data_IF_448453391848
#
_entry.id   IF_448453391848
#
_cell.length_a   1.000
_cell.length_b   1.000
_cell.length_c   1.000
_cell.angle_alpha   90.00
_cell.angle_beta   90.00
_cell.angle_gamma   90.00
#
_symmetry.space_group_name_H-M   'P 1'
#
loop_
_entity.id
_entity.type
_entity.pdbx_description
1 polymer ?
#
# COMPACT_ATOMS: atom_id res chain seq x y z
N UNK A 1 46.64 7.91 37.70
CA UNK A 1 45.40 8.89 37.56
C UNK A 1 44.87 9.92 36.46
N UNK A 2 44.02 8.63 35.90
CA UNK A 2 43.81 9.29 34.27
C UNK A 2 42.98 10.11 34.31
N UNK A 3 42.83 11.46 34.25
CA UNK A 3 41.76 12.54 33.82
C UNK A 3 41.11 12.79 33.20
N UNK A 4 40.08 11.94 32.74
CA UNK A 4 38.91 12.13 32.06
C UNK A 4 38.46 13.59 31.88
N UNK A 5 38.89 13.93 30.34
CA UNK A 5 38.09 15.31 29.65
C UNK A 5 36.76 15.17 29.27
N UNK A 6 35.58 15.40 29.74
CA UNK A 6 34.81 15.24 28.96
C UNK A 6 34.30 16.27 27.85
N UNK A 7 34.31 15.53 26.69
CA UNK A 7 34.41 16.46 25.75
C UNK A 7 32.57 16.97 25.71
N UNK A 8 32.54 18.21 26.01
CA UNK A 8 31.39 18.95 26.40
C UNK A 8 30.91 18.92 24.43
N UNK A 9 30.56 18.16 23.76
CA UNK A 9 29.67 18.80 22.36
C UNK A 9 28.35 19.35 23.10
N UNK A 10 28.08 20.48 22.41
CA UNK A 10 27.51 21.46 22.53
C UNK A 10 26.39 20.57 21.38
N UNK A 11 25.43 20.33 21.89
CA UNK A 11 24.42 19.90 20.91
C UNK A 11 23.48 21.35 21.37
N UNK A 12 23.74 22.11 20.41
CA UNK A 12 22.55 23.66 20.48
C UNK A 12 21.83 23.26 19.71
N UNK A 13 20.08 23.52 20.72
CA UNK A 13 19.37 23.30 19.69
C UNK A 13 18.99 24.20 18.66
N UNK A 14 19.30 24.36 17.49
CA UNK A 14 18.73 24.64 16.07
C UNK A 14 17.64 24.36 15.56
N UNK A 15 16.37 24.52 16.64
CA UNK A 15 15.08 24.81 16.12
C UNK A 15 15.13 25.80 15.31
N UNK A 16 15.21 25.57 13.98
CA UNK A 16 14.64 26.62 12.96
C UNK A 16 13.57 26.43 12.58
N UNK A 17 12.13 27.62 13.35
CA UNK A 17 11.05 26.90 12.85
C UNK A 17 11.27 27.93 11.50
N UNK A 18 11.46 26.76 10.45
CA UNK A 18 11.01 27.37 8.78
C UNK A 18 9.57 27.17 8.77
N UNK A 19 8.45 27.89 8.43
CA UNK A 19 7.15 27.60 7.89
C UNK A 19 7.67 26.73 7.07
N UNK A 20 7.64 25.30 7.35
CA UNK A 20 7.55 24.36 6.05
C UNK A 20 5.85 24.73 5.01
N UNK A 21 6.36 25.86 4.32
CA UNK A 21 5.34 25.99 3.34
C UNK A 21 5.34 24.64 2.42
N UNK A 22 4.26 23.52 2.58
CA UNK A 22 3.71 22.92 2.24
C UNK A 22 3.56 22.92 0.50
N UNK A 23 4.62 23.25 0.25
CA UNK A 23 4.53 23.24 -1.54
C UNK A 23 3.76 22.08 -2.05
N UNK A 24 2.10 22.25 -2.56
CA UNK A 24 1.47 21.64 -2.85
C UNK A 24 2.36 20.75 -4.32
N UNK A 25 2.63 19.50 -4.46
CA UNK A 25 3.82 19.19 -5.65
C UNK A 25 2.92 19.53 -6.40
N UNK A 26 3.59 19.97 -7.55
CA UNK A 26 2.10 20.07 -8.89
C UNK A 26 1.76 18.93 -9.64
N UNK A 27 2.80 17.51 -9.15
CA UNK A 27 2.51 16.55 -9.86
C UNK A 27 1.29 15.35 -8.88
N UNK A 28 0.88 16.34 -7.79
CA UNK A 28 -0.20 15.62 -7.11
C UNK A 28 -1.26 16.49 -7.59
N UNK A 29 -1.62 17.54 -7.73
CA UNK A 29 -2.38 18.69 -8.83
C UNK A 29 -2.41 18.15 -10.00
N UNK A 30 -2.02 17.33 -10.98
CA UNK A 30 -1.73 16.65 -12.56
C UNK A 30 -3.52 16.23 -12.19
N UNK A 31 -4.05 16.83 -12.79
CA UNK A 31 -5.25 17.12 -13.88
C UNK A 31 -6.42 16.45 -13.45
N UNK A 32 -7.23 16.05 -12.28
CA UNK A 32 -8.19 15.25 -12.51
C UNK A 32 -9.38 15.65 -13.48
N UNK A 33 -8.77 15.39 -14.76
CA UNK A 33 -10.20 15.82 -15.53
C UNK A 33 -10.63 14.31 -15.99
N UNK A 34 -10.77 13.79 -14.79
CA UNK A 34 -11.06 12.01 -14.51
C UNK A 34 -12.12 11.99 -15.46
N UNK A 35 -12.55 12.11 -17.07
CA UNK A 35 -13.53 12.39 -17.42
C UNK A 35 -14.65 11.05 -17.81
N UNK A 36 -13.81 10.17 -17.14
CA UNK A 36 -14.84 8.54 -17.13
C UNK A 36 -14.22 8.36 -15.96
N UNK A 37 -15.37 8.28 -15.11
CA UNK A 37 -15.39 7.27 -13.63
C UNK A 37 -15.69 5.85 -14.36
N UNK A 38 -14.81 4.79 -14.13
CA UNK A 38 -14.82 3.73 -14.43
C UNK A 38 -16.49 3.46 -14.27
N UNK A 39 -17.19 2.96 -15.30
CA UNK A 39 -18.55 1.81 -15.10
C UNK A 39 -18.26 0.39 -14.02
N UNK A 40 -19.07 0.62 -12.94
CA UNK A 40 -18.20 -0.90 -12.52
C UNK A 40 -18.64 -1.99 -13.15
N UNK A 41 -17.78 -2.74 -13.16
CA UNK A 41 -18.48 -4.46 -14.03
C UNK A 41 -19.23 -4.68 -13.86
N UNK A 42 -19.91 -4.63 -12.57
CA UNK A 42 -20.56 -5.16 -11.96
C UNK A 42 -21.95 -4.19 -10.94
N UNK A 43 -22.75 -4.43 -10.64
CA UNK A 43 -23.91 -3.14 -9.74
C UNK A 43 -23.31 -3.78 -8.54
N UNK A 44 -23.15 -5.19 -8.15
CA UNK A 44 -22.76 -5.31 -6.67
C UNK A 44 -21.60 -5.63 -6.94
N UNK A 45 -20.25 -5.14 -6.75
CA UNK A 45 -18.69 -5.94 -5.89
C UNK A 45 -18.59 -6.51 -4.77
N UNK A 46 -19.42 -6.81 -4.15
CA UNK A 46 -19.45 -7.23 -2.49
C UNK A 46 -19.30 -6.78 -1.39
N UNK A 47 -19.73 -7.08 0.23
CA UNK A 47 -19.13 -6.67 1.31
C UNK A 47 -17.80 -6.70 1.28
N UNK A 48 -17.07 -5.59 1.94
CA UNK A 48 -15.62 -5.67 2.53
C UNK A 48 -15.12 -6.30 3.23
N UNK A 49 -13.93 -7.57 2.81
CA UNK A 49 -13.67 -8.28 3.42
C UNK A 49 -12.69 -7.59 4.59
N UNK A 50 -12.95 -7.87 5.98
CA UNK A 50 -12.19 -7.26 7.48
C UNK A 50 -11.78 -8.65 7.30
N UNK A 51 -10.87 -8.71 7.70
CA UNK A 51 -9.55 -9.96 7.66
C UNK A 51 -9.33 -10.25 9.12
N UNK A 52 -9.40 -9.20 10.30
CA UNK A 52 -9.44 -8.92 11.61
C UNK A 52 -10.07 -10.17 12.60
N UNK A 53 -11.27 -10.15 12.24
CA UNK A 53 -11.97 -11.04 13.64
C UNK A 53 -11.83 -12.92 13.18
N UNK A 54 -10.85 -12.81 12.23
CA UNK A 54 -10.79 -14.49 11.55
C UNK A 54 -9.48 -14.38 12.02
N UNK A 55 -8.56 -13.27 11.96
CA UNK A 55 -7.15 -13.12 12.76
C UNK A 55 -7.00 -13.34 14.16
N UNK A 56 -7.81 -12.87 14.63
CA UNK A 56 -7.87 -12.71 16.63
C UNK A 56 -8.53 -14.10 16.72
N UNK A 57 -9.49 -14.50 16.54
CA UNK A 57 -9.75 -15.79 16.37
C UNK A 57 -8.81 -17.29 16.24
N UNK A 58 -7.90 -17.13 15.47
CA UNK A 58 -6.71 -18.24 15.20
C UNK A 58 -7.27 -18.62 13.91
N UNK A 59 -8.04 -18.10 13.26
CA UNK A 59 -8.59 -19.25 11.97
C UNK A 59 -7.97 -18.29 10.42
N UNK A 60 -6.51 -18.39 10.57
CA UNK A 60 -5.73 -17.64 9.37
C UNK A 60 -5.69 -18.62 8.47
N UNK A 61 -6.22 -19.78 8.31
CA UNK A 61 -6.02 -20.67 6.68
C UNK A 61 -7.30 -19.99 6.56
N UNK A 62 -8.60 -20.10 6.78
CA UNK A 62 -9.84 -19.56 6.58
C UNK A 62 -9.68 -17.86 5.94
N UNK A 63 -8.96 -16.64 7.02
CA UNK A 63 -8.48 -15.54 6.09
C UNK A 63 -7.49 -15.37 4.95
N UNK A 64 -6.79 -16.62 5.23
CA UNK A 64 -6.09 -16.64 3.53
C UNK A 64 -6.61 -17.33 2.31
N UNK A 65 -7.69 -18.09 2.63
CA UNK A 65 -8.41 -18.47 1.90
C UNK A 65 -9.54 -17.38 1.23
N UNK A 66 -10.22 -16.87 2.20
CA UNK A 66 -11.05 -15.60 2.04
C UNK A 66 -10.40 -14.54 1.29
N UNK A 67 -8.71 -13.89 1.49
CA UNK A 67 -8.95 -12.96 0.77
C UNK A 67 -8.05 -13.34 -0.90
N UNK A 68 -8.06 -14.52 -1.06
CA UNK A 68 -7.20 -14.61 -2.31
C UNK A 68 -8.07 -14.21 -2.97
N UNK A 69 -7.31 -13.54 -4.34
CA UNK A 69 -7.64 -12.78 -5.40
C UNK A 69 -8.13 -13.53 -6.47
N UNK A 70 -9.09 -13.62 -7.12
CA UNK A 70 -9.10 -14.39 -8.66
C UNK A 70 -9.97 -14.23 -9.56
N UNK A 71 -10.23 -14.28 -10.83
CA UNK A 71 -10.34 -13.16 -11.96
C UNK A 71 -9.73 -11.67 -12.25
N UNK A 72 -10.65 -10.86 -12.97
CA UNK A 72 -10.55 -9.62 -13.13
C UNK A 72 -9.75 -9.67 -14.44
N UNK A 73 -9.49 -8.22 -14.64
CA UNK A 73 -8.40 -7.82 -15.66
C UNK A 73 -7.17 -7.91 -15.76
N UNK A 74 -6.37 -9.41 -14.78
CA UNK A 74 -5.11 -9.25 -14.70
C UNK A 74 -4.80 -10.56 -15.62
N UNK A 75 -3.78 -10.42 -16.13
CA UNK A 75 -2.86 -11.81 -17.28
C UNK A 75 -2.51 -12.27 -16.12
N UNK A 76 -2.55 -13.93 -16.63
CA UNK A 76 -1.86 -15.06 -15.78
C UNK A 76 -2.41 -15.42 -14.64
N UNK A 77 -3.83 -14.94 -14.04
CA UNK A 77 -3.86 -14.97 -12.30
C UNK A 77 -3.46 -14.68 -11.41
N UNK A 78 -2.30 -14.20 -11.59
CA UNK A 78 -1.29 -13.83 -10.73
C UNK A 78 -1.97 -14.23 -9.01
N UNK A 79 -0.86 -15.34 -8.36
CA UNK A 79 -1.42 -15.51 -7.03
C UNK A 79 -1.50 -13.46 -6.43
N UNK A 80 -2.52 -13.31 -5.37
CA UNK A 80 -2.25 -12.15 -4.68
C UNK A 80 -3.81 -12.21 -3.81
N UNK A 81 -3.44 -11.37 -2.62
CA UNK A 81 -4.45 -11.57 -1.44
C UNK A 81 -4.57 -10.00 -1.15
N UNK A 82 -5.95 -9.86 -1.00
CA UNK A 82 -6.34 -8.50 -0.63
C UNK A 82 -7.56 -8.28 0.64
N UNK A 83 -7.61 -7.25 0.83
CA UNK A 83 -8.39 -7.20 2.10
C UNK A 83 -8.55 -5.94 3.13
N UNK A 84 -9.08 -6.30 4.34
CA UNK A 84 -9.17 -5.28 5.04
C UNK A 84 -8.24 -5.52 6.68
N UNK A 85 -7.04 -4.48 7.08
CA UNK A 85 -7.12 -5.01 8.59
C UNK A 85 -7.78 -3.87 9.39
N UNK A 86 -8.85 -4.19 10.50
CA UNK A 86 -8.72 -3.31 11.73
C UNK A 86 -7.98 -1.97 12.09
N UNK A 87 -7.49 -1.54 12.15
CA UNK A 87 -6.32 -0.88 12.78
C UNK A 87 -6.46 -0.05 14.21
N UNK A 88 -8.30 0.74 14.09
CA UNK A 88 -8.53 0.78 15.49
C UNK A 88 -10.38 0.24 15.03
N UNK A 89 -10.43 -0.08 16.44
CA UNK A 89 -12.05 -0.58 16.36
C UNK A 89 -12.99 0.27 17.11
N UNK A 90 -12.11 1.55 17.64
CA UNK A 90 -13.59 2.07 17.67
C UNK A 90 -13.90 3.56 17.35
N UNK A 91 -13.21 3.55 15.78
CA UNK A 91 -13.21 4.31 14.96
C UNK A 91 -13.58 3.59 14.02
N UNK A 92 -14.10 2.30 14.03
CA UNK A 92 -14.32 1.25 12.35
C UNK A 92 -12.71 1.65 11.49
N UNK A 93 -12.20 1.55 11.94
CA UNK A 93 -10.94 2.13 10.35
C UNK A 93 -10.24 0.98 10.30
N UNK A 94 -10.06 1.15 9.17
CA UNK A 94 -9.57 -0.29 8.88
C UNK A 94 -9.10 0.01 7.45
N UNK A 95 -7.74 -0.51 7.12
CA UNK A 95 -6.53 -0.51 6.29
C UNK A 95 -6.73 -0.84 5.59
N UNK A 96 -6.54 -0.79 3.87
CA UNK A 96 -6.67 -1.79 2.64
C UNK A 96 -5.39 -2.50 2.46
N UNK A 97 -4.93 -4.00 1.89
CA UNK A 97 -3.71 -4.06 1.68
C UNK A 97 -3.89 -5.00 0.50
N UNK A 98 -2.98 -5.47 -0.19
CA UNK A 98 -2.89 -6.53 -1.70
C UNK A 98 -1.44 -6.62 -1.59
N UNK A 99 -1.43 -7.95 -1.06
CA UNK A 99 -0.05 -8.74 -0.84
C UNK A 99 0.31 -9.37 -2.47
N UNK A 100 1.32 -9.85 -2.72
CA UNK A 100 1.84 -10.39 -4.06
C UNK A 100 2.79 -11.39 -3.02
N UNK A 101 2.86 -12.68 -2.91
CA UNK A 101 3.76 -13.32 -3.20
C UNK A 101 5.23 -13.56 -4.23
N UNK A 102 6.43 -13.51 -3.45
CA UNK A 102 7.38 -13.49 -4.78
C UNK A 102 7.16 -14.81 -5.55
N UNK A 103 7.46 -14.09 -7.13
CA UNK A 103 7.53 -15.23 -8.20
C UNK A 103 8.46 -16.54 -7.92
N UNK A 104 9.64 -16.07 -6.97
CA UNK A 104 10.17 -17.31 -7.44
C UNK A 104 10.93 -17.37 -6.05
N UNK A 105 10.77 -18.48 -4.91
CA UNK A 105 11.53 -18.74 -3.75
C UNK A 105 10.81 -18.34 -2.78
N UNK A 106 9.68 -18.28 -2.74
CA UNK A 106 8.26 -17.64 -1.97
C UNK A 106 8.57 -18.27 -0.50
N UNK A 107 9.08 -19.37 -0.14
CA UNK A 107 9.06 -19.67 0.91
C UNK A 107 10.27 -19.32 1.95
N UNK A 108 11.23 -18.42 1.22
CA UNK A 108 12.43 -18.35 2.13
C UNK A 108 12.63 -16.49 1.69
N UNK A 109 11.50 -15.99 0.45
CA UNK A 109 11.77 -14.50 0.15
C UNK A 109 11.62 -13.51 1.60
N UNK A 110 11.91 -12.33 1.71
CA UNK A 110 11.55 -11.92 3.05
C UNK A 110 10.09 -10.99 2.41
N UNK A 111 9.64 -10.46 3.84
CA UNK A 111 8.17 -9.67 3.63
C UNK A 111 8.67 -8.08 3.44
N UNK A 112 7.87 -7.66 2.02
CA UNK A 112 8.44 -6.16 2.31
C UNK A 112 7.15 -5.52 2.15
N UNK A 113 6.87 -4.38 2.76
CA UNK A 113 5.86 -3.30 3.01
C UNK A 113 6.36 -2.28 2.22
N UNK A 114 5.46 -1.87 1.26
CA UNK A 114 5.41 -0.70 0.37
C UNK A 114 4.42 0.14 1.01
N UNK A 115 4.75 1.60 1.20
CA UNK A 115 3.92 2.58 1.65
C UNK A 115 4.65 4.12 0.96
N UNK A 116 3.44 4.63 0.01
CA UNK A 116 3.40 5.35 -0.62
C UNK A 116 3.10 6.94 -0.02
N UNK A 117 4.37 7.75 -0.18
CA UNK A 117 4.21 9.06 0.41
C UNK A 117 3.23 10.04 0.29
N UNK A 118 3.78 11.31 0.30
CA UNK A 118 2.69 12.35 0.32
C UNK A 118 2.46 13.71 1.66
N UNK A 119 1.66 13.45 2.50
CA UNK A 119 0.48 12.19 2.79
C UNK A 119 -0.23 12.73 1.65
N UNK A 120 -1.25 11.16 2.05
CA UNK A 120 -2.58 10.69 1.72
C UNK A 120 -2.75 10.22 0.34
N UNK A 121 -1.88 9.80 -0.48
CA UNK A 121 -1.57 9.16 -1.71
C UNK A 121 -2.01 7.71 -1.15
N UNK A 122 -2.85 6.71 -2.27
CA UNK A 122 -2.26 5.20 -2.11
C UNK A 122 -1.27 4.76 -2.42
N UNK A 123 -0.60 3.61 -1.67
CA UNK A 123 0.57 2.76 -1.90
C UNK A 123 -0.10 1.86 -3.23
N UNK A 124 -1.18 2.11 -3.84
CA UNK A 124 -2.10 1.41 -5.33
C UNK A 124 -1.23 1.99 -6.67
N UNK A 125 -0.54 3.17 -6.32
CA UNK A 125 0.40 3.97 -7.06
C UNK A 125 1.55 3.08 -6.92
N UNK A 126 2.31 3.01 -6.54
CA UNK A 126 3.45 1.91 -6.87
C UNK A 126 3.28 0.95 -7.10
N UNK A 127 1.93 0.25 -6.51
CA UNK A 127 1.67 -1.30 -7.39
C UNK A 127 1.82 -1.48 -8.73
N UNK A 128 0.76 -0.01 -9.36
CA UNK A 128 0.64 -0.21 -10.86
C UNK A 128 1.97 0.64 -11.29
N UNK A 129 2.11 1.65 -11.23
CA UNK A 129 3.54 2.58 -11.91
C UNK A 129 4.56 2.42 -11.20
N UNK A 130 5.28 1.66 -10.50
CA UNK A 130 6.75 0.98 -9.90
C UNK A 130 7.25 -0.27 -10.44
N UNK A 131 6.41 -0.66 -8.86
CA UNK A 131 7.44 -2.06 -8.76
C UNK A 131 6.55 -3.30 -8.87
N UNK A 132 4.79 -2.51 -8.60
CA UNK A 132 4.16 -4.08 -8.90
C UNK A 132 4.63 -4.88 -10.06
N UNK A 133 3.65 -6.10 -9.88
CA UNK A 133 3.61 -7.13 -11.00
C UNK A 133 2.92 -7.10 -12.38
N UNK A 134 2.07 -5.65 -11.92
CA UNK A 134 2.01 -5.15 -13.59
C UNK A 134 1.84 -3.74 -13.59
N UNK A 135 1.83 -3.21 -15.19
CA UNK A 135 1.27 -1.70 -15.04
C UNK A 135 0.54 -1.92 -16.04
N UNK A 136 -0.26 -0.44 -15.98
CA UNK A 136 -1.50 0.10 -16.40
C UNK A 136 -0.89 0.45 -17.95
N UNK A 137 -1.50 0.22 -19.00
CA UNK A 137 -1.25 0.54 -20.06
C UNK A 137 -1.73 2.07 -20.68
N UNK A 138 -0.70 2.54 -21.44
CA UNK A 138 -0.94 3.97 -22.07
C UNK A 138 -2.36 4.29 -21.99
N UNK A 139 -3.03 3.09 -22.76
CA UNK A 139 -4.51 3.63 -22.99
C UNK A 139 -5.85 3.27 -22.25
N UNK A 140 -5.11 2.64 -21.10
CA UNK A 140 -5.75 3.07 -19.42
C UNK A 140 -6.78 1.68 -19.19
N UNK A 141 -6.86 1.11 -20.41
CA UNK A 141 -7.21 -0.02 -20.99
C UNK A 141 -7.17 -1.55 -20.21
N UNK A 142 -5.97 -1.52 -19.95
CA UNK A 142 -5.43 -3.20 -19.86
C UNK A 142 -4.08 -3.20 -18.73
N UNK A 143 -4.13 -4.31 -18.04
CA UNK A 143 -2.93 -4.45 -17.30
C UNK A 143 -2.08 -5.42 -18.02
N UNK A 144 -1.16 -4.93 -17.71
CA UNK A 144 0.35 -5.32 -18.36
C UNK A 144 1.29 -6.50 -17.26
N UNK A 145 1.55 -7.15 -17.65
CA UNK A 145 2.72 -7.84 -16.79
C UNK A 145 4.27 -7.19 -16.67
N UNK A 146 4.19 -7.05 -15.16
CA UNK A 146 5.71 -5.92 -15.14
C UNK A 146 6.65 -7.10 -15.23
N UNK A 147 7.94 -7.50 -16.13
CA UNK A 147 8.76 -8.30 -16.10
C UNK A 147 9.49 -8.77 -15.01
#
# INVERSE_FOLDING_TARGET
MWTALPLLILLTWGVIPAPAKLIPSSYFLRNHNFKRLPTPVADDVGSKLILTPYIDAGNTEEARRLSAVSGGPFPDDIPSYSGFFTVNAQYDSNLFFWFFPAEHGYETAPLLVWLQGGPGSTSLYGLFTELGPFFVDVNETSVIKNP
#
